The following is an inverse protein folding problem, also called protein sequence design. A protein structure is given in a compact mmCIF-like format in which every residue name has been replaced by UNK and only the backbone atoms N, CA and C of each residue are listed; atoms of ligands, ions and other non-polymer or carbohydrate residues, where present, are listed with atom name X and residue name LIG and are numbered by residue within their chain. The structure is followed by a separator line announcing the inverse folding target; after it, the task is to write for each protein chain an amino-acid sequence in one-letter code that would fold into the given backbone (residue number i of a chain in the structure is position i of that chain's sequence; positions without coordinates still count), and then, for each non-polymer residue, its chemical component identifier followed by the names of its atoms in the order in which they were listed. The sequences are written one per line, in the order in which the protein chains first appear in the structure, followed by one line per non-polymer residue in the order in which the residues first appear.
data_IF_161962885331
#
_entry.id   IF_161962885331
#
_cell.length_a   1.000
_cell.length_b   1.000
_cell.length_c   1.000
_cell.angle_alpha   90.00
_cell.angle_beta   90.00
_cell.angle_gamma   90.00
#
_symmetry.space_group_name_H-M   'P 1'
#
loop_
_entity.id
_entity.type
_entity.pdbx_description
1 polymer ?
#
# COMPACT_ATOMS: atom_id res chain seq x y z
N UNK A 1 1.62 -8.62 44.61
CA UNK A 1 0.44 -9.02 43.97
C UNK A 1 -0.59 -7.45 42.90
N UNK A 2 -0.57 -8.11 42.06
CA UNK A 2 -1.09 -7.31 41.19
C UNK A 2 -2.86 -7.35 41.39
N UNK A 3 -3.20 -6.29 41.84
CA UNK A 3 -4.56 -6.56 41.84
C UNK A 3 -5.47 -6.55 40.68
N UNK A 4 -6.36 -8.12 40.15
CA UNK A 4 -6.87 -8.15 39.20
C UNK A 4 -7.85 -6.91 38.50
N UNK A 5 -8.42 -5.74 39.53
CA UNK A 5 -9.32 -4.82 38.84
C UNK A 5 -8.66 -3.84 38.28
N UNK A 6 -7.22 -3.66 38.75
CA UNK A 6 -6.22 -2.23 38.01
C UNK A 6 -6.12 -2.85 36.76
N UNK A 7 -6.12 -3.95 36.11
CA UNK A 7 -6.35 -3.12 34.46
C UNK A 7 -6.94 -3.24 34.29
N UNK A 8 -6.95 -1.43 33.39
CA UNK A 8 -7.47 -1.00 32.51
C UNK A 8 -7.75 -1.47 31.49
N UNK A 9 -9.12 -2.08 30.12
CA UNK A 9 -8.88 -2.51 29.45
C UNK A 9 -8.21 -1.34 28.87
N UNK A 10 -6.78 -1.71 27.68
CA UNK A 10 -6.73 -0.90 26.57
C UNK A 10 -7.43 -1.00 25.57
N UNK A 11 -8.43 -0.41 25.58
CA UNK A 11 -9.34 -0.51 24.33
C UNK A 11 -8.65 0.19 23.12
N UNK A 12 -8.35 -0.73 22.66
CA UNK A 12 -7.57 -0.61 21.21
C UNK A 12 -8.56 -0.20 20.22
N UNK A 13 -8.49 0.60 20.12
CA UNK A 13 -9.94 0.88 18.82
C UNK A 13 -9.47 0.58 17.34
N UNK A 14 -9.35 -0.37 16.79
CA UNK A 14 -8.96 -0.68 15.50
C UNK A 14 -10.31 -0.42 15.05
N UNK A 15 -9.62 1.25 14.69
CA UNK A 15 -10.93 1.80 13.23
C UNK A 15 -10.47 0.77 12.05
N UNK A 16 -11.48 0.07 11.82
CA UNK A 16 -11.35 -0.72 10.93
C UNK A 16 -10.94 0.52 9.17
N UNK A 17 -9.97 0.47 9.09
CA UNK A 17 -9.53 1.43 8.08
C UNK A 17 -9.80 0.04 7.20
N UNK A 18 -10.02 0.22 6.49
CA UNK A 18 -10.18 -0.28 5.07
C UNK A 18 -8.74 -0.72 4.41
N UNK A 19 -8.23 -1.98 4.46
CA UNK A 19 -7.03 -2.61 4.05
C UNK A 19 -6.75 -2.18 2.83
N UNK A 20 -6.69 -1.88 1.58
CA UNK A 20 -7.21 -0.99 0.66
C UNK A 20 -7.30 0.34 0.66
N UNK A 21 -7.49 0.86 1.51
CA UNK A 21 -7.36 2.54 1.81
C UNK A 21 -5.86 2.85 2.58
N UNK A 22 -5.67 2.06 3.45
CA UNK A 22 -4.11 1.92 3.53
C UNK A 22 -2.99 1.86 3.20
N UNK A 23 -3.29 0.27 1.88
CA UNK A 23 -2.35 0.19 0.68
C UNK A 23 -2.00 1.89 -0.14
N UNK A 24 -3.47 2.47 0.02
CA UNK A 24 -3.32 3.51 -1.08
C UNK A 24 -2.91 4.43 -0.62
N UNK A 25 -3.06 4.79 0.97
CA UNK A 25 -2.24 5.91 1.63
C UNK A 25 -0.85 5.84 1.57
N UNK A 26 -0.34 4.16 1.97
CA UNK A 26 1.13 4.10 2.23
C UNK A 26 1.97 4.41 0.73
N UNK A 27 1.18 3.88 -0.28
CA UNK A 27 1.47 3.92 -1.26
C UNK A 27 1.89 5.45 -2.16
N UNK A 28 1.37 6.39 -1.95
CA UNK A 28 0.98 7.58 -1.90
C UNK A 28 2.27 8.13 -1.19
N UNK A 29 2.78 8.03 -0.05
CA UNK A 29 4.22 8.32 0.76
C UNK A 29 4.83 8.34 0.25
N UNK A 30 4.92 7.01 -0.39
CA UNK A 30 6.60 6.19 -1.06
C UNK A 30 6.65 6.52 -2.64
N UNK A 31 5.28 6.79 -2.92
CA UNK A 31 5.88 7.32 -4.10
C UNK A 31 6.15 9.00 -3.98
N UNK A 32 5.85 9.60 -2.90
CA UNK A 32 6.57 10.88 -3.02
C UNK A 32 7.97 10.95 -2.60
N UNK A 33 8.22 10.23 -1.79
CA UNK A 33 8.95 9.69 -1.20
C UNK A 33 10.33 9.87 -2.57
N UNK A 34 9.77 8.91 -3.31
CA UNK A 34 10.61 8.48 -4.72
C UNK A 34 10.75 9.49 -6.14
N UNK A 35 9.50 11.06 -5.52
CA UNK A 35 9.52 11.74 -6.20
C UNK A 35 8.73 11.08 -7.89
N UNK A 36 7.84 10.52 -7.48
CA UNK A 36 6.83 9.81 -8.63
C UNK A 36 5.14 10.59 -8.53
N UNK A 37 4.94 10.26 -9.25
CA UNK A 37 3.36 10.91 -9.98
C UNK A 37 2.73 10.40 -8.80
N UNK A 38 1.25 10.74 -9.20
CA UNK A 38 -0.53 10.78 -8.61
C UNK A 38 -0.29 9.13 -8.36
N UNK A 39 -0.87 8.49 -7.01
CA UNK A 39 -1.43 7.19 -7.33
C UNK A 39 -2.71 6.95 -7.03
N UNK A 40 -3.44 6.48 -7.50
CA UNK A 40 -4.55 5.81 -8.26
C UNK A 40 -5.34 4.36 -7.84
N UNK A 41 -6.17 4.14 -6.97
CA UNK A 41 -6.96 3.07 -7.21
C UNK A 41 -8.14 2.96 -7.48
N UNK A 42 -8.11 1.72 -8.70
CA UNK A 42 -9.71 1.05 -9.19
C UNK A 42 -9.67 -0.46 -9.25
N UNK A 43 -10.92 -0.89 -9.65
CA UNK A 43 -10.83 -2.67 -9.54
C UNK A 43 -11.12 -2.52 -11.32
N UNK A 44 -10.56 -3.46 -11.93
CA UNK A 44 -9.90 -4.30 -13.05
C UNK A 44 -10.69 -5.35 -13.01
N UNK A 45 -11.36 -5.30 -14.55
CA UNK A 45 -12.48 -6.78 -14.72
C UNK A 45 -11.26 -7.81 -15.36
N UNK A 46 -11.24 -8.89 -15.26
CA UNK A 46 -10.67 -10.02 -15.99
C UNK A 46 -11.20 -10.88 -16.26
N UNK A 47 -12.07 -10.68 -17.40
CA UNK A 47 -13.01 -11.78 -17.41
C UNK A 47 -13.74 -12.17 -16.35
N UNK A 48 -14.61 -13.43 -15.59
CA UNK A 48 -14.74 -13.35 -14.56
C UNK A 48 -14.36 -13.10 -13.20
N UNK A 49 -13.41 -12.65 -12.83
CA UNK A 49 -12.69 -11.51 -11.98
C UNK A 49 -12.72 -10.35 -12.01
N UNK A 50 -12.60 -9.93 -10.70
CA UNK A 50 -11.84 -8.49 -10.55
C UNK A 50 -10.75 -8.44 -9.61
N UNK A 51 -10.03 -7.82 -10.18
CA UNK A 51 -8.58 -7.26 -9.40
C UNK A 51 -8.91 -5.88 -9.01
N UNK A 52 -8.08 -5.67 -7.57
CA UNK A 52 -7.62 -4.53 -7.40
C UNK A 52 -6.17 -4.10 -7.82
N UNK A 53 -6.16 -2.90 -8.59
CA UNK A 53 -5.42 -2.16 -9.28
C UNK A 53 -4.86 -1.00 -8.60
N UNK A 54 -3.63 -0.86 -8.07
CA UNK A 54 -3.25 0.77 -7.26
C UNK A 54 -2.30 0.93 -9.30
N UNK A 55 -2.50 2.09 -9.36
CA UNK A 55 -1.79 2.66 -10.56
C UNK A 55 -1.00 3.76 -9.84
N UNK A 56 0.61 3.60 -10.24
CA UNK A 56 1.79 4.91 -9.90
C UNK A 56 2.15 5.23 -11.30
N UNK A 57 1.90 6.77 -11.18
CA UNK A 57 2.19 7.83 -12.43
C UNK A 57 3.64 8.02 -12.38
N UNK A 58 4.22 7.39 -13.42
CA UNK A 58 5.92 7.65 -13.49
C UNK A 58 6.08 9.01 -14.10
N UNK A 59 6.96 9.93 -13.80
CA UNK A 59 7.75 10.97 -14.90
C UNK A 59 7.75 10.53 -16.24
N UNK A 60 7.13 11.11 -17.31
CA UNK A 60 8.20 10.99 -18.68
C UNK A 60 9.52 10.72 -18.38
N UNK A 61 9.84 11.54 -17.89
CA UNK A 61 11.77 12.07 -17.80
C UNK A 61 12.25 11.82 -17.43
N UNK A 62 12.39 10.38 -16.19
CA UNK A 62 12.50 9.82 -15.35
C UNK A 62 13.75 8.88 -15.76
N UNK A 63 14.66 8.62 -15.28
CA UNK A 63 15.96 7.67 -15.51
C UNK A 63 15.37 6.53 -15.63
N UNK A 64 15.34 5.37 -16.43
CA UNK A 64 14.95 4.11 -16.50
C UNK A 64 15.52 3.55 -14.93
N UNK A 65 16.86 3.56 -14.77
CA UNK A 65 17.51 3.28 -13.68
C UNK A 65 16.38 3.44 -11.86
N UNK A 66 16.43 4.88 -12.09
CA UNK A 66 15.53 5.92 -11.37
C UNK A 66 14.22 4.80 -10.73
N UNK A 67 13.59 4.99 -12.38
CA UNK A 67 12.49 4.14 -12.01
C UNK A 67 12.29 2.30 -12.10
N UNK A 68 12.97 1.93 -12.14
CA UNK A 68 13.67 0.43 -11.41
C UNK A 68 14.27 0.54 -9.86
N UNK A 69 14.62 1.44 -9.19
CA UNK A 69 15.00 1.37 -8.25
C UNK A 69 13.93 2.00 -7.58
N UNK A 70 12.93 2.89 -7.66
CA UNK A 70 11.82 3.15 -7.07
C UNK A 70 10.66 2.35 -7.17
N UNK A 71 10.53 1.03 -8.00
CA UNK A 71 9.36 0.36 -8.15
C UNK A 71 10.55 -0.52 -7.34
N UNK A 72 11.16 -0.90 -7.08
CA UNK A 72 11.83 -2.35 -5.73
C UNK A 72 11.49 -1.57 -4.60
N UNK A 73 11.63 -0.56 -4.21
CA UNK A 73 11.90 0.37 -3.36
C UNK A 73 10.38 0.08 -2.69
N UNK A 74 9.70 0.67 -3.43
CA UNK A 74 7.98 0.30 -3.11
C UNK A 74 7.59 -0.48 -3.09
N UNK A 75 7.96 -1.51 -3.69
CA UNK A 75 7.66 -3.42 -3.83
C UNK A 75 8.03 -3.58 -2.47
N UNK A 76 9.21 -3.09 -1.99
CA UNK A 76 9.56 -3.72 -0.18
C UNK A 76 9.03 -3.07 0.39
N UNK A 77 9.22 -1.54 0.59
CA UNK A 77 8.52 -0.83 1.57
C UNK A 77 6.32 -0.91 1.94
N UNK A 78 6.11 -1.42 0.64
CA UNK A 78 4.46 -1.75 0.89
C UNK A 78 4.59 -3.26 1.44
N UNK A 79 5.06 -4.17 1.26
CA UNK A 79 5.21 -5.46 1.45
C UNK A 79 4.99 -5.50 2.74
N UNK A 80 6.36 -4.80 3.72
CA UNK A 80 7.05 -5.26 4.90
C UNK A 80 5.18 -4.23 5.49
N UNK A 81 5.28 -2.62 5.17
CA UNK A 81 4.06 -2.30 5.80
C UNK A 81 2.76 -3.03 5.75
N UNK A 82 2.07 -4.00 5.11
CA UNK A 82 1.04 -5.05 4.98
C UNK A 82 1.52 -5.96 5.77
N UNK A 83 2.50 -6.28 6.18
CA UNK A 83 3.00 -7.50 7.10
C UNK A 83 2.96 -6.82 8.46
N UNK A 84 3.63 -5.69 8.50
CA UNK A 84 3.19 -5.20 9.72
C UNK A 84 2.16 -4.76 10.34
N UNK A 85 0.93 -4.92 9.70
CA UNK A 85 -0.52 -4.19 9.45
C UNK A 85 -1.54 -5.39 9.33
N UNK A 86 -1.05 -6.65 9.16
CA UNK A 86 -2.38 -7.41 9.11
C UNK A 86 -2.65 -7.61 7.91
N UNK A 87 -2.66 -6.60 6.68
CA UNK A 87 -3.31 -6.83 6.13
C UNK A 87 -2.36 -7.65 4.59
N UNK A 88 -1.29 -8.53 4.30
CA UNK A 88 -0.90 -8.62 3.49
C UNK A 88 -1.32 -9.70 2.42
N UNK A 89 -2.31 -10.09 2.86
CA UNK A 89 -3.60 -10.45 1.84
C UNK A 89 -4.08 -10.00 1.00
N UNK A 90 -4.56 -8.99 1.28
CA UNK A 90 -5.15 -7.40 0.85
C UNK A 90 -3.93 -7.26 -0.64
N UNK A 91 -3.05 -6.74 -0.49
CA UNK A 91 -1.96 -6.84 -1.42
C UNK A 91 -1.55 -7.29 -2.33
N UNK A 92 -1.36 -8.89 -1.45
CA UNK A 92 -1.53 -10.30 -2.33
C UNK A 92 -2.35 -10.72 -3.66
N UNK A 93 -3.51 -10.02 -3.28
CA UNK A 93 -4.92 -9.94 -4.02
C UNK A 93 -5.21 -9.17 -5.05
N UNK A 94 -3.90 -7.76 -5.20
CA UNK A 94 -3.46 -7.11 -5.91
C UNK A 94 -2.59 -6.75 -6.97
N UNK A 95 -2.83 -5.61 -7.71
CA UNK A 95 -1.73 -5.50 -8.67
C UNK A 95 -1.55 -4.13 -8.35
N UNK A 96 0.23 -4.02 -8.55
CA UNK A 96 0.62 -2.33 -8.49
C UNK A 96 1.50 -2.24 -9.94
N UNK A 97 0.82 -1.10 -10.73
CA UNK A 97 1.31 -0.72 -11.99
C UNK A 97 1.98 -0.01 -12.15
N UNK A 98 3.24 0.86 -12.13
CA UNK A 98 3.88 1.79 -12.77
C UNK A 98 3.66 2.04 -14.15
N UNK A 99 2.77 3.40 -14.54
CA UNK A 99 2.72 3.82 -16.12
C UNK A 99 3.37 5.36 -15.90
N UNK A 100 4.06 5.35 -17.05
CA UNK A 100 4.90 6.15 -17.56
C UNK A 100 3.28 7.30 -18.36
N UNK A 101 3.82 8.32 -18.23
CA UNK A 101 2.80 9.55 -18.67
C UNK A 101 3.41 10.47 -18.67
#
# INVERSE_FOLDING_TARGET
MVNPEDIEPEIVIIENENPLELILNELKVLSNECGLGEVSFKVKSEGDNFINLFQIIIPKDIEDIKEFDCSFYIYEKIYDFCRDNDILLSLLSSEILFVRR
#
